data_IF_631290358258
#
_entry.id   IF_631290358258
#
_cell.length_a   1.000
_cell.length_b   1.000
_cell.length_c   1.000
_cell.angle_alpha   90.00
_cell.angle_beta   90.00
_cell.angle_gamma   90.00
#
_symmetry.space_group_name_H-M   'P 1'
#
loop_
_entity.id
_entity.type
_entity.pdbx_description
1 polymer ?
#
# COMPACT_ATOMS: atom_id res chain seq x y z
N UNK A 1 -22.71 14.00 -28.09
CA UNK A 1 -21.61 14.73 -28.51
C UNK A 1 -20.05 13.77 -28.28
N UNK A 2 -19.23 14.74 -29.61
CA UNK A 2 -17.95 13.52 -29.33
C UNK A 2 -17.01 14.36 -28.23
N UNK A 3 -17.20 15.05 -27.54
CA UNK A 3 -16.49 16.15 -26.27
C UNK A 3 -16.34 15.02 -25.09
N UNK A 4 -17.27 13.88 -25.00
CA UNK A 4 -17.28 13.57 -23.66
C UNK A 4 -16.28 11.98 -23.59
N UNK A 5 -15.76 12.06 -24.54
CA UNK A 5 -14.87 10.37 -24.33
C UNK A 5 -13.69 10.77 -24.14
N UNK A 6 -12.98 12.15 -23.93
CA UNK A 6 -11.41 12.48 -23.67
C UNK A 6 -11.75 12.98 -22.44
N UNK A 7 -11.97 12.60 -21.24
CA UNK A 7 -12.01 13.07 -19.88
C UNK A 7 -11.76 11.72 -19.34
N UNK A 8 -11.53 10.88 -19.62
CA UNK A 8 -11.40 9.55 -19.05
C UNK A 8 -9.92 9.80 -18.27
N UNK A 9 -10.00 10.91 -17.05
CA UNK A 9 -8.49 10.88 -16.57
C UNK A 9 -8.45 9.23 -15.87
N UNK A 10 -7.34 8.84 -17.03
CA UNK A 10 -6.81 7.38 -16.17
C UNK A 10 -6.18 7.65 -14.52
N UNK A 11 -6.89 7.07 -13.63
CA UNK A 11 -6.19 7.02 -11.79
C UNK A 11 -4.88 6.68 -12.16
N UNK A 12 -4.12 7.52 -11.79
CA UNK A 12 -3.05 6.90 -11.69
C UNK A 12 -2.43 6.22 -10.38
N UNK A 13 -3.23 5.82 -9.50
CA UNK A 13 -3.67 5.44 -8.35
C UNK A 13 -4.68 4.10 -7.97
N UNK A 14 -4.38 3.42 -8.24
CA UNK A 14 -5.59 2.84 -7.74
C UNK A 14 -6.26 2.60 -6.42
N UNK A 15 -5.85 2.43 -5.21
CA UNK A 15 -6.04 3.01 -4.05
C UNK A 15 -7.04 4.42 -4.03
N UNK A 16 -6.26 5.17 -4.24
CA UNK A 16 -7.26 6.21 -4.68
C UNK A 16 -8.66 6.27 -5.55
N UNK A 17 -8.21 5.66 -6.73
CA UNK A 17 -9.40 5.39 -7.62
C UNK A 17 -10.80 4.57 -6.78
N UNK A 18 -10.29 3.54 -6.13
CA UNK A 18 -11.36 2.85 -4.81
C UNK A 18 -11.84 3.94 -4.09
N UNK A 19 -11.16 4.34 -2.98
CA UNK A 19 -11.71 5.39 -2.68
C UNK A 19 -12.34 6.14 -2.88
N UNK A 20 -11.67 7.19 -4.17
CA UNK A 20 -12.73 8.02 -3.94
C UNK A 20 -13.93 7.36 -4.95
N UNK A 21 -14.11 6.21 -5.27
CA UNK A 21 -15.08 5.60 -5.86
C UNK A 21 -16.67 5.38 -5.19
N UNK A 22 -16.01 4.94 -3.73
CA UNK A 22 -16.49 4.38 -2.82
C UNK A 22 -17.84 5.94 -2.07
N UNK A 23 -16.92 7.36 -2.13
CA UNK A 23 -17.40 7.92 -2.23
C UNK A 23 -18.05 8.82 -3.11
N UNK A 24 -18.57 8.42 -4.41
CA UNK A 24 -19.36 9.22 -5.01
C UNK A 24 -20.91 8.81 -4.45
N UNK A 25 -21.64 9.88 -4.89
CA UNK A 25 -22.93 10.14 -4.42
C UNK A 25 -23.87 9.39 -5.63
N UNK A 26 -23.51 9.54 -7.14
CA UNK A 26 -24.04 8.77 -8.07
C UNK A 26 -23.95 7.30 -8.52
N UNK A 27 -24.83 6.27 -7.88
CA UNK A 27 -24.49 4.49 -7.82
C UNK A 27 -24.27 4.04 -9.70
N UNK A 28 -24.37 4.92 -10.30
CA UNK A 28 -23.99 4.53 -11.56
C UNK A 28 -22.77 4.84 -12.54
N UNK A 29 -22.11 5.87 -11.51
CA UNK A 29 -20.93 6.36 -11.64
C UNK A 29 -19.41 5.29 -11.07
N UNK A 30 -20.39 4.95 -9.76
CA UNK A 30 -19.89 3.25 -9.40
C UNK A 30 -19.90 2.21 -9.46
N UNK A 31 -21.00 1.97 -10.25
CA UNK A 31 -21.51 0.66 -11.11
C UNK A 31 -20.53 0.85 -12.46
N UNK A 32 -20.56 1.73 -13.19
CA UNK A 32 -19.20 2.18 -14.09
C UNK A 32 -17.97 1.54 -13.99
N UNK A 33 -17.59 2.08 -12.34
CA UNK A 33 -16.35 1.50 -12.06
C UNK A 33 -15.55 0.20 -11.51
N UNK A 34 -16.32 -0.79 -12.19
CA UNK A 34 -16.18 -1.93 -11.59
C UNK A 34 -15.37 -2.67 -10.08
N UNK A 35 -15.50 -2.31 -9.37
CA UNK A 35 -14.66 -2.19 -7.80
C UNK A 35 -15.38 -3.65 -8.15
N UNK A 36 -13.82 -4.22 -7.20
CA UNK A 36 -13.22 -5.40 -6.84
C UNK A 36 -13.09 -5.84 -5.38
N UNK A 37 -13.38 -6.46 -4.11
CA UNK A 37 -12.68 -7.02 -3.12
C UNK A 37 -11.96 -8.43 -2.81
N UNK A 38 -11.01 -8.42 -1.97
CA UNK A 38 -10.20 -9.25 -1.89
C UNK A 38 -10.68 -9.31 -0.18
N UNK A 39 -11.21 -10.64 0.58
CA UNK A 39 -11.45 -10.92 1.38
C UNK A 39 -9.94 -11.95 2.78
N UNK A 40 -9.86 -11.18 3.30
CA UNK A 40 -8.66 -11.25 4.77
C UNK A 40 -8.65 -12.22 5.79
N UNK A 41 -10.25 -12.41 6.21
CA UNK A 41 -10.87 -12.31 7.46
C UNK A 41 -11.88 -13.26 7.35
N UNK A 42 -12.19 -14.13 7.93
CA UNK A 42 -13.37 -14.59 8.58
C UNK A 42 -13.98 -14.54 9.78
N UNK A 43 -14.54 -13.95 10.52
CA UNK A 43 -15.43 -13.93 11.68
C UNK A 43 -16.71 -14.50 11.96
N UNK A 44 -17.00 -15.15 13.22
CA UNK A 44 -18.02 -15.54 13.33
C UNK A 44 -17.85 -16.82 14.30
N UNK A 45 -19.23 -16.85 15.23
CA UNK A 45 -18.97 -17.64 17.35
C UNK A 45 -18.30 -19.11 16.27
N UNK A 46 -19.17 -19.99 15.45
CA UNK A 46 -19.40 -21.32 14.62
C UNK A 46 -18.51 -21.05 13.25
N UNK A 47 -17.09 -20.58 13.58
CA UNK A 47 -16.17 -21.03 12.44
C UNK A 47 -16.18 -22.49 12.17
N UNK A 48 -15.73 -22.45 10.23
CA UNK A 48 -15.75 -23.91 10.12
C UNK A 48 -14.14 -24.63 10.06
N UNK A 49 -13.63 -23.81 10.99
CA UNK A 49 -12.50 -24.37 11.22
C UNK A 49 -11.72 -23.75 12.05
N UNK A 50 -10.43 -24.39 12.99
CA UNK A 50 -10.20 -23.96 13.98
C UNK A 50 -8.59 -22.90 13.42
N UNK A 51 -8.39 -22.83 12.16
CA UNK A 51 -6.86 -22.32 11.29
C UNK A 51 -7.75 -21.16 10.64
N UNK A 52 -7.30 -19.82 10.38
CA UNK A 52 -7.06 -18.88 9.81
C UNK A 52 -7.18 -18.87 8.66
N UNK A 53 -6.16 -19.59 8.04
CA UNK A 53 -5.72 -20.22 6.71
C UNK A 53 -7.08 -21.23 6.27
N UNK A 54 -7.46 -22.12 6.65
CA UNK A 54 -8.34 -22.96 6.40
C UNK A 54 -9.72 -22.42 6.50
N UNK A 55 -10.30 -21.39 6.96
CA UNK A 55 -11.16 -20.60 7.15
C UNK A 55 -11.52 -19.59 6.06
N UNK A 56 -10.44 -19.01 5.72
CA UNK A 56 -10.35 -18.78 4.03
C UNK A 56 -10.42 -19.63 2.72
N UNK A 57 -10.09 -20.54 3.20
CA UNK A 57 -10.19 -21.94 2.09
C UNK A 57 -11.70 -21.90 1.93
N UNK A 58 -12.40 -22.31 3.44
CA UNK A 58 -14.07 -22.44 3.21
C UNK A 58 -14.65 -21.32 2.56
N UNK A 59 -14.07 -19.74 2.71
CA UNK A 59 -15.19 -19.07 2.76
C UNK A 59 -14.40 -18.53 1.19
N UNK A 60 -13.37 -19.46 0.63
CA UNK A 60 -12.98 -19.34 -0.98
C UNK A 60 -14.17 -20.43 -1.88
N UNK A 61 -14.61 -21.60 -1.13
CA UNK A 61 -15.74 -22.60 -1.70
C UNK A 61 -17.19 -22.05 -1.76
N UNK A 62 -17.15 -20.98 -0.36
CA UNK A 62 -18.23 -19.98 -0.68
C UNK A 62 -18.44 -19.09 -1.52
N UNK A 63 -17.40 -19.02 -2.56
CA UNK A 63 -17.46 -17.94 -3.73
C UNK A 63 -16.77 -16.54 -3.60
N UNK A 64 -16.14 -16.50 -2.14
CA UNK A 64 -15.49 -15.35 -1.70
C UNK A 64 -14.61 -15.32 -2.26
N UNK A 65 -13.78 -13.78 -2.91
CA UNK A 65 -12.75 -14.04 -3.39
C UNK A 65 -11.49 -13.78 -2.50
N UNK A 66 -11.02 -14.68 -2.13
CA UNK A 66 -9.27 -14.75 -1.43
C UNK A 66 -8.00 -15.08 -2.18
N UNK A 67 -7.64 -13.66 -1.87
CA UNK A 67 -6.22 -13.62 -3.17
C UNK A 67 -5.73 -15.32 -3.13
N UNK A 68 -5.16 -15.71 -4.06
CA UNK A 68 -4.31 -17.13 -4.46
C UNK A 68 -3.03 -17.22 -3.88
N UNK A 69 -2.25 -16.30 -3.45
CA UNK A 69 -1.39 -15.68 -3.43
C UNK A 69 -0.69 -16.39 -1.70
N UNK A 70 -1.98 -16.19 -1.11
CA UNK A 70 -1.81 -16.87 0.78
C UNK A 70 -1.04 -18.62 0.44
N UNK A 71 -0.16 -18.67 1.77
CA UNK A 71 0.21 -19.50 2.01
C UNK A 71 0.30 -19.92 3.51
N UNK A 72 0.17 -20.88 3.59
CA UNK A 72 0.22 -22.17 5.13
C UNK A 72 1.54 -22.52 5.33
N UNK A 73 2.60 -21.91 5.99
CA UNK A 73 4.24 -21.57 6.65
C UNK A 73 4.02 -22.77 7.69
N UNK A 74 5.11 -23.57 7.72
CA UNK A 74 5.36 -24.77 9.00
C UNK A 74 6.69 -24.17 9.55
N UNK A 75 7.63 -23.58 9.30
CA UNK A 75 9.09 -22.98 9.59
C UNK A 75 9.05 -21.98 8.95
N UNK A 76 10.05 -21.10 9.86
CA UNK A 76 10.78 -20.04 9.54
C UNK A 76 11.36 -19.64 8.09
N UNK A 77 12.14 -20.86 7.64
CA UNK A 77 12.32 -20.68 6.40
C UNK A 77 11.38 -20.70 5.64
N UNK A 78 10.18 -21.22 5.42
CA UNK A 78 9.00 -21.33 4.76
C UNK A 78 8.98 -20.03 4.51
N UNK A 79 8.51 -19.27 5.54
CA UNK A 79 8.53 -18.02 5.86
C UNK A 79 9.63 -16.84 4.80
N UNK A 80 11.10 -17.37 4.91
CA UNK A 80 11.81 -16.48 4.35
C UNK A 80 11.54 -16.71 2.61
N UNK A 81 11.47 -17.97 2.87
CA UNK A 81 11.36 -18.28 1.28
C UNK A 81 10.00 -17.67 0.56
N UNK A 82 9.31 -17.45 1.18
CA UNK A 82 7.68 -16.89 0.86
C UNK A 82 7.94 -15.08 0.21
N UNK A 83 8.74 -14.72 1.21
CA UNK A 83 8.98 -13.24 1.38
C UNK A 83 10.24 -13.19 0.36
N UNK A 84 10.74 -13.81 0.13
CA UNK A 84 12.26 -13.40 -1.36
C UNK A 84 11.58 -14.04 -2.41
N UNK A 85 10.84 -14.80 -2.35
CA UNK A 85 9.96 -15.46 -3.63
C UNK A 85 8.68 -13.81 -4.20
N UNK A 86 8.41 -13.06 -2.99
CA UNK A 86 7.22 -12.25 -3.50
C UNK A 86 7.96 -10.52 -3.61
N UNK A 87 9.26 -10.54 -3.31
CA UNK A 87 9.97 -9.25 -3.07
C UNK A 87 10.28 -9.40 -4.59
N UNK A 88 10.55 -10.63 -5.53
CA UNK A 88 10.77 -10.63 -6.96
C UNK A 88 9.34 -10.20 -7.58
N UNK A 89 8.48 -11.09 -7.00
CA UNK A 89 7.49 -11.55 -8.28
C UNK A 89 5.86 -10.43 -8.06
N UNK A 90 6.22 -10.04 -6.86
CA UNK A 90 4.73 -9.33 -6.44
C UNK A 90 4.38 -8.03 -7.90
N UNK A 91 5.55 -7.86 -8.60
CA UNK A 91 5.07 -7.05 -9.55
C UNK A 91 4.39 -7.39 -10.84
N UNK A 92 3.87 -8.73 -10.56
CA UNK A 92 3.22 -9.63 -11.55
C UNK A 92 1.91 -9.99 -11.54
N UNK A 93 2.04 -9.41 -10.00
CA UNK A 93 0.23 -9.34 -9.14
C UNK A 93 -0.70 -8.16 -9.95
N UNK A 94 -1.92 -8.59 -10.19
CA UNK A 94 -2.92 -8.16 -10.62
C UNK A 94 -3.50 -6.64 -9.85
N UNK A 95 -2.61 -6.56 -8.59
CA UNK A 95 -2.87 -5.85 -7.52
C UNK A 95 -1.40 -5.34 -7.38
N UNK A 96 -1.39 -3.55 -6.80
CA UNK A 96 -0.04 -3.92 -6.72
C UNK A 96 0.07 -4.08 -4.85
N UNK A 97 1.26 -4.38 -4.75
CA UNK A 97 1.39 -4.66 -3.11
C UNK A 97 3.02 -4.20 -2.69
N UNK A 98 2.74 -4.07 -1.27
CA UNK A 98 3.83 -3.50 -0.41
C UNK A 98 4.30 -4.04 0.19
N UNK A 99 4.04 -5.60 1.04
CA UNK A 99 4.51 -6.17 1.51
C UNK A 99 3.68 -7.42 2.17
N UNK A 100 4.17 -8.15 2.84
CA UNK A 100 3.40 -9.20 3.17
C UNK A 100 2.46 -9.25 4.65
N UNK A 101 1.76 -9.95 5.09
CA UNK A 101 0.93 -10.25 6.65
C UNK A 101 1.04 -11.33 7.10
N UNK A 102 1.57 -11.45 7.97
CA UNK A 102 2.21 -12.77 8.17
C UNK A 102 1.29 -12.71 10.19
N UNK A 103 0.36 -13.85 9.74
CA UNK A 103 -0.27 -14.13 10.69
C UNK A 103 -0.30 -15.51 11.43
N UNK A 104 -0.77 -15.40 12.78
CA UNK A 104 -0.57 -17.16 13.43
C UNK A 104 -1.82 -17.31 12.92
N UNK A 105 -1.84 -19.09 12.68
CA UNK A 105 -2.75 -19.59 11.73
C UNK A 105 -3.99 -19.82 12.80
N UNK A 106 -3.29 -20.51 14.07
CA UNK A 106 -4.50 -21.22 15.21
C UNK A 106 -5.04 -19.99 15.81
N UNK A 107 -6.62 -19.98 15.15
CA UNK A 107 -7.38 -19.66 16.23
C UNK A 107 -7.40 -18.99 18.03
N UNK A 108 -7.33 -20.51 18.59
CA UNK A 108 -7.20 -21.02 19.97
C UNK A 108 -5.84 -19.44 20.34
N UNK A 109 -4.48 -19.90 19.21
CA UNK A 109 -3.40 -19.07 19.93
C UNK A 109 -3.82 -17.82 19.29
N UNK A 110 -4.30 -17.19 18.74
CA UNK A 110 -4.57 -15.82 18.29
C UNK A 110 -5.73 -14.99 19.09
N UNK A 111 -6.78 -15.65 20.01
CA UNK A 111 -7.53 -15.40 21.08
C UNK A 111 -6.71 -15.07 22.39
N UNK A 112 -5.32 -16.20 22.24
CA UNK A 112 -4.72 -15.91 23.79
C UNK A 112 -3.45 -14.74 23.56
N UNK A 113 -3.23 -14.35 22.40
CA UNK A 113 -2.36 -13.19 21.83
C UNK A 113 -2.92 -11.92 22.24
N UNK A 114 -4.26 -12.00 21.82
CA UNK A 114 -5.20 -10.67 21.93
C UNK A 114 -4.55 -9.83 21.04
N UNK A 115 -4.79 -8.32 21.39
CA UNK A 115 -5.19 -7.29 20.61
C UNK A 115 -4.52 -6.21 21.91
N UNK A 116 -3.91 -5.49 21.03
CA UNK A 116 -3.66 -4.20 21.69
C UNK A 116 -4.55 -2.59 21.12
N UNK A 117 -4.35 -1.85 21.87
CA UNK A 117 -5.43 -0.67 21.27
C UNK A 117 -5.66 -0.17 19.78
N UNK A 118 -4.69 -0.55 19.07
CA UNK A 118 -4.62 -0.08 17.61
C UNK A 118 -4.18 -2.08 16.84
N UNK A 119 -3.87 -2.84 16.77
CA UNK A 119 -3.74 -4.35 16.08
C UNK A 119 -3.65 -5.56 17.00
N UNK A 120 -3.49 -6.27 16.30
CA UNK A 120 -3.71 -7.53 17.10
C UNK A 120 -2.01 -7.92 16.75
N UNK A 121 -1.91 -8.93 18.09
CA UNK A 121 -0.64 -9.53 18.86
C UNK A 121 -0.11 -10.49 17.55
N UNK A 122 -1.26 -10.96 17.02
CA UNK A 122 -0.98 -12.21 16.32
C UNK A 122 -0.95 -11.84 14.73
N UNK A 123 -0.61 -10.72 14.48
CA UNK A 123 -0.15 -10.37 12.96
C UNK A 123 0.82 -9.46 12.85
N UNK A 124 1.81 -9.31 12.13
CA UNK A 124 2.71 -8.62 11.96
C UNK A 124 3.09 -8.12 10.43
N UNK A 125 3.01 -7.10 9.82
CA UNK A 125 3.19 -6.72 8.60
C UNK A 125 5.13 -6.90 8.39
N UNK A 126 5.17 -7.27 7.00
CA UNK A 126 6.44 -7.00 6.72
C UNK A 126 6.55 -6.39 5.46
N UNK A 127 6.94 -5.14 5.33
CA UNK A 127 7.39 -4.53 4.21
C UNK A 127 8.53 -4.30 3.54
N UNK A 128 8.11 -5.01 1.88
CA UNK A 128 9.67 -4.90 1.27
C UNK A 128 9.85 -3.43 0.91
N UNK A 129 11.52 -3.70 0.66
CA UNK A 129 12.24 -2.02 0.82
C UNK A 129 11.86 -1.21 -0.57
N UNK A 130 11.21 -0.23 -0.01
CA UNK A 130 10.43 0.70 -1.15
C UNK A 130 11.39 0.99 -2.10
N UNK A 131 11.16 1.08 -3.26
CA UNK A 131 11.88 1.42 -4.45
C UNK A 131 12.53 3.04 -4.79
N UNK A 132 13.49 3.07 -5.04
CA UNK A 132 14.28 4.68 -4.86
C UNK A 132 14.55 4.90 -6.77
N UNK A 133 14.87 6.20 -6.50
CA UNK A 133 14.99 6.64 -7.74
C UNK A 133 16.13 7.97 -7.50
N UNK A 134 17.37 8.07 -8.11
CA UNK A 134 18.25 9.02 -8.45
C UNK A 134 17.51 10.28 -9.40
N UNK A 135 17.48 11.93 -8.66
CA UNK A 135 16.81 12.66 -9.36
C UNK A 135 17.54 13.71 -8.88
N UNK A 136 17.32 15.37 -9.66
CA UNK A 136 18.14 16.87 -8.90
C UNK A 136 16.84 16.91 -7.77
N UNK A 137 17.38 18.10 -7.07
CA UNK A 137 16.47 19.20 -6.12
C UNK A 137 16.72 19.93 -6.72
N UNK A 138 15.52 20.55 -7.53
CA UNK A 138 15.34 21.99 -8.09
C UNK A 138 15.11 22.99 -7.29
N UNK A 139 14.17 22.92 -6.45
CA UNK A 139 13.61 23.87 -5.64
C UNK A 139 12.77 22.97 -4.22
N UNK A 140 12.94 23.90 -3.51
CA UNK A 140 12.15 23.72 -2.51
C UNK A 140 11.15 24.63 -2.15
N UNK A 141 9.80 24.27 -1.59
CA UNK A 141 8.63 24.98 -1.82
C UNK A 141 7.58 24.37 -0.31
N UNK A 142 6.99 25.21 -0.25
CA UNK A 142 6.60 25.35 1.61
C UNK A 142 4.86 25.61 1.24
N UNK A 143 3.74 24.15 1.73
CA UNK A 143 2.55 23.83 1.68
C UNK A 143 1.89 24.33 3.21
N UNK A 144 0.99 25.28 2.68
CA UNK A 144 0.45 25.46 4.24
C UNK A 144 -0.87 24.17 4.56
N UNK A 145 -0.99 23.13 5.41
CA UNK A 145 -1.94 22.02 5.76
C UNK A 145 -3.08 22.68 6.29
N UNK A 146 -4.17 22.23 6.44
CA UNK A 146 -5.55 22.38 6.77
C UNK A 146 -5.77 23.02 8.54
N UNK A 147 -4.32 22.77 9.20
CA UNK A 147 -4.26 23.24 10.72
C UNK A 147 -3.26 23.76 10.73
N UNK A 148 -2.92 24.59 9.53
CA UNK A 148 -1.84 25.86 10.03
C UNK A 148 -0.33 25.46 9.40
N UNK A 149 -0.16 23.80 10.06
CA UNK A 149 1.04 23.45 9.58
C UNK A 149 1.69 23.63 8.40
N UNK A 150 3.38 23.76 8.05
CA UNK A 150 4.02 24.23 6.97
C UNK A 150 4.61 23.27 6.96
N UNK A 151 4.76 22.25 5.38
CA UNK A 151 5.47 21.03 5.15
C UNK A 151 6.33 21.97 3.43
N UNK A 152 7.34 20.99 4.02
CA UNK A 152 8.19 22.07 2.99
C UNK A 152 8.40 20.84 1.90
N UNK A 153 8.24 20.93 0.76
CA UNK A 153 8.03 20.14 -0.21
C UNK A 153 9.30 20.49 -1.31
N UNK A 154 10.24 19.23 -1.88
CA UNK A 154 10.89 18.90 -2.59
C UNK A 154 10.29 18.91 -4.47
N UNK A 155 10.65 19.79 -4.96
CA UNK A 155 10.25 20.06 -6.39
C UNK A 155 11.62 19.56 -7.45
N UNK A 156 11.53 18.42 -8.00
CA UNK A 156 12.70 17.96 -8.45
C UNK A 156 12.39 17.36 -9.53
N UNK A 157 13.79 17.39 -10.31
CA UNK A 157 13.71 16.96 -11.78
C UNK A 157 12.63 15.66 -11.81
N UNK A 158 11.84 15.74 -13.21
CA UNK A 158 11.14 14.73 -13.57
C UNK A 158 11.81 13.27 -13.22
N UNK A 159 11.60 11.81 -12.38
CA UNK A 159 12.00 10.56 -12.50
C UNK A 159 11.10 9.34 -12.63
N UNK A 160 10.95 8.47 -13.26
CA UNK A 160 10.15 7.37 -13.26
C UNK A 160 10.85 6.82 -11.74
N UNK A 161 9.57 6.52 -10.93
CA UNK A 161 9.70 5.47 -9.90
C UNK A 161 8.12 4.85 -9.69
N UNK A 162 8.39 3.59 -9.53
CA UNK A 162 7.28 2.60 -9.44
C UNK A 162 5.85 2.59 -10.42
N UNK A 163 6.51 2.75 -11.60
CA UNK A 163 5.71 3.19 -12.75
C UNK A 163 4.93 4.65 -13.15
N UNK A 164 5.58 5.62 -12.17
CA UNK A 164 4.54 6.49 -11.57
C UNK A 164 5.80 7.31 -12.08
N UNK A 165 5.55 8.77 -12.73
CA UNK A 165 6.64 9.91 -12.80
C UNK A 165 6.41 10.72 -11.64
N UNK A 166 7.62 10.76 -10.95
CA UNK A 166 7.31 11.96 -9.91
C UNK A 166 8.49 13.06 -10.32
N UNK A 167 7.54 14.09 -9.68
CA UNK A 167 8.15 15.57 -9.70
C UNK A 167 8.23 16.14 -8.68
N UNK A 168 7.63 15.72 -7.21
CA UNK A 168 7.71 16.47 -6.05
C UNK A 168 7.63 15.36 -4.76
N UNK A 169 8.64 15.38 -4.30
CA UNK A 169 7.98 14.94 -2.93
C UNK A 169 8.49 15.27 -1.30
N UNK A 170 7.94 14.74 -0.28
CA UNK A 170 8.03 15.34 1.20
C UNK A 170 9.24 15.40 1.49
N UNK A 171 9.71 16.46 2.73
CA UNK A 171 10.85 16.79 3.21
C UNK A 171 10.49 16.72 4.69
N UNK A 172 9.35 16.21 4.99
CA UNK A 172 8.54 16.07 6.52
C UNK A 172 8.72 17.76 7.21
N UNK A 173 9.44 17.87 7.43
CA UNK A 173 9.60 19.40 7.93
C UNK A 173 11.01 19.64 8.13
N UNK A 174 11.80 20.93 8.33
CA UNK A 174 13.00 21.18 8.39
C UNK A 174 14.01 20.50 9.12
N UNK A 175 14.13 19.80 9.91
CA UNK A 175 14.94 19.00 10.62
C UNK A 175 15.69 17.96 9.59
N UNK A 176 14.59 17.31 8.58
CA UNK A 176 15.26 16.51 8.02
C UNK A 176 15.80 17.41 6.78
N UNK A 177 15.97 18.26 6.14
CA UNK A 177 16.55 19.26 5.24
C UNK A 177 17.75 19.63 6.02
N UNK A 178 18.05 19.94 7.27
CA UNK A 178 19.34 19.99 8.27
C UNK A 178 19.98 19.25 8.13
N UNK A 179 19.04 17.91 8.55
CA UNK A 179 20.07 16.37 8.81
C UNK A 179 20.11 15.50 7.79
N UNK A 180 19.97 16.34 6.25
CA UNK A 180 20.29 15.39 5.05
C UNK A 180 21.38 17.14 4.15
N UNK A 181 21.46 17.83 5.23
CA UNK A 181 22.28 18.69 4.64
C UNK A 181 21.91 19.37 2.99
N UNK A 182 20.95 19.48 2.76
CA UNK A 182 20.21 19.56 1.38
C UNK A 182 20.07 20.80 0.62
N UNK A 183 20.88 21.11 -0.20
CA UNK A 183 21.31 22.09 -1.10
C UNK A 183 20.49 22.14 -2.29
N UNK A 184 19.86 23.16 -2.87
CA UNK A 184 19.26 23.07 -4.39
C UNK A 184 20.29 22.83 -5.55
N UNK A 185 20.12 22.20 -6.14
CA UNK A 185 21.24 21.17 -7.12
C UNK A 185 21.96 20.10 -7.15
N UNK A 186 21.29 19.63 -5.78
CA UNK A 186 21.97 18.42 -5.12
C UNK A 186 21.23 17.20 -5.67
N UNK A 187 22.34 15.96 -6.39
CA UNK A 187 21.47 14.71 -6.56
C UNK A 187 20.81 13.55 -5.35
N UNK A 188 19.38 13.44 -5.46
CA UNK A 188 19.10 13.09 -3.95
C UNK A 188 18.21 11.93 -4.60
N UNK A 189 17.92 10.93 -3.44
CA UNK A 189 17.18 9.96 -3.54
C UNK A 189 15.75 9.64 -3.14
N UNK A 190 14.61 9.85 -3.86
CA UNK A 190 13.53 9.76 -3.98
C UNK A 190 12.83 8.22 -3.59
N UNK A 191 12.35 7.98 -2.54
CA UNK A 191 11.38 7.00 -2.26
C UNK A 191 9.91 6.73 -2.36
N UNK A 192 9.76 5.80 -2.62
CA UNK A 192 7.90 5.74 -3.19
C UNK A 192 7.73 4.28 -2.29
N UNK A 193 7.38 4.26 -1.24
CA UNK A 193 7.05 3.00 -0.82
C UNK A 193 5.45 2.48 -0.99
N UNK A 194 4.75 1.86 -0.36
CA UNK A 194 3.21 1.77 0.27
C UNK A 194 2.74 2.80 0.03
N UNK A 195 2.86 3.71 0.63
CA UNK A 195 2.42 5.77 0.80
C UNK A 195 2.73 6.11 -0.55
N UNK A 196 1.46 7.39 -0.64
CA UNK A 196 0.93 7.47 -2.04
C UNK A 196 2.02 9.02 -2.44
N UNK A 197 2.83 9.43 -1.12
CA UNK A 197 3.91 10.54 -0.97
C UNK A 197 5.01 9.92 -1.30
N UNK A 198 5.66 10.31 -2.62
CA UNK A 198 7.08 10.11 -2.33
C UNK A 198 8.08 10.99 -0.96
N UNK A 199 9.17 10.31 -0.55
CA UNK A 199 10.30 11.14 0.39
C UNK A 199 10.93 11.28 -0.21
N UNK A 200 12.05 12.13 0.23
CA UNK A 200 13.51 12.43 0.45
C UNK A 200 14.50 11.28 1.61
N UNK A 201 15.08 10.61 0.88
CA UNK A 201 15.87 9.50 1.71
C UNK A 201 17.31 9.66 1.80
#
# INVERSE_FOLDING_TARGET
GLGDVYKRQLFANPRNAASGTLKQQNPAIVASRKLDAYFYYLLGENLPAEGHYENLQAARAWGFKIPDVIRKCQSLQDIFDYIAYWDVERKNLPVATDGIVLKVNSLRQQRNLGFTSKSPRWAIAYKFQAERAETRLNSVSFQVGRTGTVTPVANLEPVLLAGTVVKRASLHNADIIEGLDLHIGDQVYVEKGGEIIPKIV
#
